data_IF_588719137679
#
_entry.id   IF_588719137679
#
_cell.length_a   1.000
_cell.length_b   1.000
_cell.length_c   1.000
_cell.angle_alpha   90.00
_cell.angle_beta   90.00
_cell.angle_gamma   90.00
#
_symmetry.space_group_name_H-M   'P 1'
#
loop_
_entity.id
_entity.type
_entity.pdbx_description
1 polymer ?
#
# COMPACT_ATOMS: atom_id res chain seq x y z
N UNK A 1 19.54 5.07 -19.00
CA UNK A 1 18.59 5.67 -18.66
C UNK A 1 17.77 5.24 -17.08
N UNK A 2 18.99 6.42 -16.32
CA UNK A 2 18.45 6.30 -14.52
C UNK A 2 17.52 7.11 -14.14
N UNK A 3 16.66 7.67 -14.44
CA UNK A 3 15.39 8.11 -14.37
C UNK A 3 13.89 7.61 -13.88
N UNK A 4 13.70 6.07 -14.55
CA UNK A 4 12.69 5.39 -14.33
C UNK A 4 12.54 4.79 -12.80
N UNK A 5 13.79 4.19 -12.13
CA UNK A 5 13.93 3.77 -10.82
C UNK A 5 13.63 5.03 -9.76
N UNK A 6 13.81 5.91 -10.18
CA UNK A 6 14.12 7.30 -8.99
C UNK A 6 12.12 7.49 -8.91
N UNK A 7 11.57 7.51 -10.28
CA UNK A 7 10.01 7.87 -10.69
C UNK A 7 9.46 6.83 -9.80
N UNK A 8 9.64 5.85 -9.56
CA UNK A 8 8.74 4.29 -9.37
C UNK A 8 9.64 4.18 -7.86
N UNK A 9 10.23 5.05 -7.05
CA UNK A 9 10.75 4.64 -5.78
C UNK A 9 9.93 5.86 -5.27
N UNK A 10 10.09 7.18 -6.02
CA UNK A 10 8.99 8.32 -5.35
C UNK A 10 7.57 7.77 -5.76
N UNK A 11 7.02 7.34 -6.83
CA UNK A 11 5.33 6.80 -6.37
C UNK A 11 5.49 5.74 -5.20
N UNK A 12 6.26 4.58 -5.37
CA UNK A 12 6.04 3.63 -4.06
C UNK A 12 5.96 4.40 -2.78
N UNK A 13 6.97 5.55 -2.43
CA UNK A 13 6.95 5.98 -1.39
C UNK A 13 5.88 6.94 -0.93
N UNK A 14 5.07 7.54 -2.43
CA UNK A 14 4.04 8.26 -2.00
C UNK A 14 2.71 7.36 -1.58
N UNK A 15 2.37 6.31 -2.02
CA UNK A 15 1.67 5.11 -2.14
C UNK A 15 1.53 4.29 -0.62
N UNK A 16 2.84 4.13 -0.33
CA UNK A 16 3.28 3.76 0.93
C UNK A 16 3.04 4.90 2.23
N UNK A 17 2.71 6.45 1.88
CA UNK A 17 2.46 6.94 2.56
C UNK A 17 1.31 7.47 2.82
N UNK A 18 0.38 7.62 1.68
CA UNK A 18 -1.49 7.09 1.58
C UNK A 18 -1.65 5.90 2.59
N UNK A 19 -1.27 5.23 1.89
CA UNK A 19 -1.32 3.19 2.96
C UNK A 19 -1.29 3.77 4.59
N UNK A 20 -0.01 4.32 4.68
CA UNK A 20 -0.20 4.73 6.97
C UNK A 20 -1.33 5.65 6.99
N UNK A 21 -1.44 6.25 6.61
CA UNK A 21 -2.59 7.49 6.83
C UNK A 21 -3.56 6.80 6.96
N UNK A 22 -4.17 6.08 5.73
CA UNK A 22 -5.64 4.74 6.08
C UNK A 22 -5.05 3.91 7.04
N UNK A 23 -4.03 3.27 7.11
CA UNK A 23 -4.02 2.17 8.53
C UNK A 23 -3.61 3.21 9.69
N UNK A 24 -3.66 3.96 10.03
CA UNK A 24 -3.46 5.16 11.50
C UNK A 24 -4.60 4.65 12.09
N UNK A 25 -5.97 5.16 11.32
CA UNK A 25 -6.89 4.85 12.19
C UNK A 25 -7.75 3.73 11.83
N UNK A 26 -7.55 3.05 11.29
CA UNK A 26 -8.11 1.47 11.53
C UNK A 26 -7.21 0.54 12.30
N UNK A 27 -6.05 0.80 12.55
CA UNK A 27 -5.30 0.61 13.67
C UNK A 27 -5.17 0.88 14.97
N UNK A 28 -5.83 2.56 15.11
CA UNK A 28 -6.46 2.76 16.40
C UNK A 28 -8.01 2.40 17.07
N UNK A 29 -8.50 2.31 15.95
CA UNK A 29 -9.99 1.51 16.05
C UNK A 29 -10.13 0.14 16.63
N UNK A 30 -8.72 -1.24 15.65
CA UNK A 30 -8.67 -2.33 16.36
C UNK A 30 -7.41 -2.11 17.55
N UNK A 31 -7.28 -1.02 17.86
CA UNK A 31 -6.08 -0.99 19.14
C UNK A 31 -7.23 -0.78 20.63
N UNK A 32 -8.01 0.13 19.96
CA UNK A 32 -9.19 0.21 21.51
C UNK A 32 -10.01 -0.76 21.02
N UNK A 33 -10.16 -1.99 20.29
CA UNK A 33 -11.54 -2.95 19.94
C UNK A 33 -13.00 -2.07 19.59
N UNK A 34 -12.60 -0.98 19.14
CA UNK A 34 -13.70 -0.07 18.42
C UNK A 34 -13.77 -0.70 17.02
N UNK A 35 -12.82 -1.13 16.37
CA UNK A 35 -12.72 -1.60 14.60
C UNK A 35 -14.06 -2.93 14.48
N UNK A 36 -14.66 -2.09 13.59
CA UNK A 36 -15.91 -2.95 12.81
C UNK A 36 -15.11 -4.20 11.89
N UNK A 37 -15.76 -4.85 11.83
CA UNK A 37 -15.42 -6.52 10.58
C UNK A 37 -14.55 -6.15 9.61
N UNK A 38 -15.55 -5.40 8.90
CA UNK A 38 -14.81 -4.47 7.30
C UNK A 38 -13.53 -3.34 8.06
N UNK A 39 -13.71 -2.45 8.84
CA UNK A 39 -12.27 -1.84 9.12
C UNK A 39 -11.01 -2.49 9.85
N UNK A 40 -11.28 -4.13 10.44
CA UNK A 40 -10.18 -5.23 10.09
C UNK A 40 -10.02 -5.81 9.18
N UNK A 41 -10.83 -6.20 8.22
CA UNK A 41 -10.76 -6.37 6.54
C UNK A 41 -10.13 -5.73 5.72
N UNK A 42 -10.16 -4.16 5.80
CA UNK A 42 -9.68 -2.70 5.21
C UNK A 42 -8.42 -2.80 5.77
N UNK A 43 -8.01 -3.11 7.11
CA UNK A 43 -6.39 -3.04 7.87
C UNK A 43 -5.53 -4.09 7.45
N UNK A 44 -6.27 -5.40 6.89
CA UNK A 44 -5.46 -6.08 6.56
C UNK A 44 -5.17 -6.17 5.08
N UNK A 45 -6.32 -5.69 4.16
CA UNK A 45 -5.58 -5.24 2.70
C UNK A 45 -4.80 -4.43 2.45
N UNK A 46 -4.97 -3.22 3.41
CA UNK A 46 -3.86 -2.31 3.55
C UNK A 46 -2.87 -2.41 3.54
N UNK A 47 -2.53 -3.64 4.89
CA UNK A 47 -1.08 -4.05 4.85
C UNK A 47 -0.44 -5.08 4.11
N UNK A 48 -1.70 -5.64 3.30
CA UNK A 48 -0.74 -5.77 2.14
C UNK A 48 -0.71 -5.55 0.65
N UNK A 49 -1.40 -4.42 0.99
CA UNK A 49 -0.84 -3.75 -0.33
C UNK A 49 0.52 -2.99 0.10
N UNK A 50 0.68 -2.65 1.37
CA UNK A 50 1.91 -2.18 1.59
C UNK A 50 3.26 -2.94 1.57
N UNK A 51 2.80 -4.28 1.46
CA UNK A 51 3.81 -5.08 1.94
C UNK A 51 4.05 -5.47 -0.35
N UNK A 52 2.73 -5.38 -0.68
CA UNK A 52 3.12 -5.74 -2.24
C UNK A 52 4.21 -4.33 -3.27
N UNK A 53 3.73 -3.05 -2.28
CA UNK A 53 4.22 -1.77 -2.67
C UNK A 53 5.90 -2.76 -2.22
N UNK A 54 6.52 -2.89 -1.32
CA UNK A 54 7.69 -3.19 -0.73
C UNK A 54 8.26 -4.06 -1.61
N UNK A 55 6.99 -4.60 -2.24
CA UNK A 55 8.06 -6.15 -3.04
C UNK A 55 8.07 -5.24 -4.55
N UNK A 56 7.79 -4.19 -5.21
CA UNK A 56 7.30 -3.82 -6.47
C UNK A 56 8.77 -4.05 -7.25
N UNK A 57 9.81 -3.42 -6.47
CA UNK A 57 11.24 -3.57 -6.52
C UNK A 57 12.17 -5.12 -7.03
N UNK A 58 11.48 -6.17 -6.69
CA UNK A 58 11.38 -7.33 -6.93
C UNK A 58 10.97 -7.87 -7.73
N UNK A 59 10.06 -7.47 -8.51
CA UNK A 59 9.08 -7.94 -9.86
C UNK A 59 10.51 -7.42 -11.17
N UNK A 60 10.32 -8.85 -12.18
CA UNK A 60 11.43 -8.65 -13.05
C UNK A 60 11.29 -7.79 -13.82
N UNK A 61 10.03 -7.14 -13.86
CA UNK A 61 9.80 -5.80 -14.81
C UNK A 61 10.13 -4.52 -14.54
N UNK A 62 11.10 -4.00 -12.84
CA UNK A 62 11.24 -2.83 -12.38
C UNK A 62 12.20 -2.52 -13.32
N UNK A 63 12.53 -1.35 -13.69
CA UNK A 63 11.26 -0.24 -13.07
C UNK A 63 10.59 0.09 -14.45
N UNK A 64 10.72 -0.57 -15.44
CA UNK A 64 10.21 -0.37 -16.76
C UNK A 64 8.67 -0.91 -16.92
N UNK A 65 8.65 -1.76 -15.88
CA UNK A 65 7.25 -3.44 -16.46
C UNK A 65 6.38 -3.69 -14.57
N UNK A 66 6.32 -2.18 -14.02
CA UNK A 66 6.22 -2.27 -12.41
C UNK A 66 4.09 -2.89 -12.47
N UNK A 67 3.82 -3.87 -12.44
CA UNK A 67 2.85 -3.94 -11.45
C UNK A 67 2.37 -3.56 -10.54
N UNK A 68 1.64 -2.29 -10.11
CA UNK A 68 1.33 -1.76 -9.33
C UNK A 68 0.26 -2.11 -8.81
N UNK A 69 0.15 -2.66 -7.18
CA UNK A 69 -0.71 -2.80 -6.32
C UNK A 69 -2.10 -1.87 -6.72
N UNK A 70 -3.26 -2.36 -6.54
CA UNK A 70 -4.47 -1.78 -6.78
C UNK A 70 -4.86 -1.44 -4.67
N UNK A 71 -5.12 -0.28 -4.68
CA UNK A 71 -5.72 0.12 -3.44
C UNK A 71 -7.16 -0.26 -3.05
N UNK A 72 -7.27 -1.02 -1.71
CA UNK A 72 -8.54 -1.69 -1.36
C UNK A 72 -9.74 -0.43 -1.54
N UNK A 73 -9.62 0.90 -1.49
CA UNK A 73 -10.43 1.94 -1.30
C UNK A 73 -10.57 1.67 -2.61
N UNK A 74 -10.25 1.44 -3.98
CA UNK A 74 -10.86 1.15 -5.12
C UNK A 74 -11.19 -0.15 -5.45
N UNK A 75 -11.47 -0.96 -4.60
CA UNK A 75 -12.17 -2.00 -4.51
C UNK A 75 -13.62 -1.17 -4.01
N UNK A 76 -14.52 -0.83 -5.04
CA UNK A 76 -15.88 -0.20 -4.37
C UNK A 76 -17.03 -1.08 -4.26
#
# INVERSE_FOLDING_TARGET
MPDQAVMAYSTRDSLLGTAALRIAPLQDAVDVDRATDDEVARLTLWKNYRIDLNRIEQQTGFPANIDWPQSPDSVR
#
